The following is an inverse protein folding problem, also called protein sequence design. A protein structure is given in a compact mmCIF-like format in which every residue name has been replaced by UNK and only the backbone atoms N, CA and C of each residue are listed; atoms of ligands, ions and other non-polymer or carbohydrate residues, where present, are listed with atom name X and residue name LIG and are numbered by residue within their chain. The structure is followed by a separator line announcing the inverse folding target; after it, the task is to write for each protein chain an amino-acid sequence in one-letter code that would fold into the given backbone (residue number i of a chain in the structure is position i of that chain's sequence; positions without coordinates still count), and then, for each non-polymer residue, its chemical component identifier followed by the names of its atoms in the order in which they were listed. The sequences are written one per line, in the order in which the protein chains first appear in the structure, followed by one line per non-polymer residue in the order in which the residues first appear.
data_IF_776232392810
#
_entry.id   IF_776232392810
#
_cell.length_a   1.000
_cell.length_b   1.000
_cell.length_c   1.000
_cell.angle_alpha   90.00
_cell.angle_beta   90.00
_cell.angle_gamma   90.00
#
_symmetry.space_group_name_H-M   'P 1'
#
loop_
_entity.id
_entity.type
_entity.pdbx_description
1 polymer ?
#
# COMPACT_ATOMS: atom_id res chain seq x y z
N UNK A 1 -11.26 17.05 13.05
CA UNK A 1 -9.71 17.43 12.62
C UNK A 1 -9.61 18.43 13.61
N UNK A 2 -9.50 18.37 15.20
CA UNK A 2 -9.81 19.19 16.12
C UNK A 2 -8.48 19.52 16.79
N UNK A 3 -7.87 18.72 16.40
CA UNK A 3 -6.18 18.28 17.26
C UNK A 3 -5.69 18.68 15.89
N UNK A 4 -5.07 19.55 15.93
CA UNK A 4 -4.04 20.38 14.83
C UNK A 4 -2.88 18.80 14.71
N UNK A 5 -2.30 18.32 15.17
CA UNK A 5 -1.31 17.52 15.19
C UNK A 5 -1.82 16.08 14.61
N UNK A 6 -2.75 15.86 14.48
CA UNK A 6 -3.59 14.72 13.85
C UNK A 6 -4.21 15.22 12.91
N UNK A 7 -4.28 16.53 12.79
CA UNK A 7 -5.34 17.21 11.46
C UNK A 7 -3.45 17.19 10.33
N UNK A 8 -2.51 17.96 11.03
CA UNK A 8 -1.46 18.03 9.95
C UNK A 8 -0.64 16.80 9.41
N UNK A 9 -0.83 15.35 10.49
CA UNK A 9 -0.63 14.36 9.91
C UNK A 9 -1.37 13.36 8.88
N UNK A 10 -2.38 13.50 9.02
CA UNK A 10 -3.43 13.36 8.19
C UNK A 10 -3.53 13.97 6.96
N UNK A 11 -3.56 15.47 6.50
CA UNK A 11 -3.12 16.12 5.35
C UNK A 11 -1.56 15.88 4.89
N UNK A 12 -0.83 16.15 5.70
CA UNK A 12 0.67 16.05 4.98
C UNK A 12 0.53 14.16 4.36
N UNK A 13 0.25 13.44 4.65
CA UNK A 13 -0.12 11.72 4.47
C UNK A 13 -0.69 11.81 2.88
N UNK A 14 -1.82 11.95 3.12
CA UNK A 14 -2.55 12.43 2.37
C UNK A 14 -2.33 12.91 0.69
N UNK A 15 -1.72 14.45 1.16
CA UNK A 15 -1.16 15.34 0.00
C UNK A 15 0.17 15.04 -0.10
N UNK A 16 0.90 13.60 0.10
CA UNK A 16 2.02 13.04 -0.15
C UNK A 16 1.71 12.10 -0.94
N UNK A 17 1.00 11.38 -0.44
CA UNK A 17 0.18 9.86 -1.52
C UNK A 17 0.06 10.66 -2.85
N UNK A 18 -0.75 11.85 -2.98
CA UNK A 18 -1.30 12.50 -4.34
C UNK A 18 0.21 12.92 -5.13
N UNK A 19 1.02 13.19 -4.21
CA UNK A 19 2.11 14.12 -4.95
C UNK A 19 2.96 12.94 -5.69
N UNK A 20 3.17 11.74 -4.97
CA UNK A 20 4.44 10.40 -5.24
C UNK A 20 4.05 10.42 -6.30
N UNK A 21 5.46 9.48 -7.02
CA UNK A 21 5.08 9.14 -8.65
C UNK A 21 5.03 7.55 -8.31
N UNK A 22 5.21 6.84 -6.88
CA UNK A 22 4.82 5.74 -6.75
C UNK A 22 4.29 5.81 -5.39
N UNK A 23 3.54 4.67 -4.64
CA UNK A 23 2.96 4.84 -3.82
C UNK A 23 2.71 2.96 -3.39
N UNK A 24 3.87 2.73 -2.50
CA UNK A 24 4.35 1.39 -2.39
C UNK A 24 3.17 1.42 -0.78
N UNK A 25 2.64 -0.19 -0.88
CA UNK A 25 1.51 -0.48 0.41
C UNK A 25 2.03 -1.44 0.52
N UNK A 26 2.52 -1.64 2.26
CA UNK A 26 3.12 -3.30 2.72
C UNK A 26 2.27 -3.20 4.12
N UNK A 27 1.08 -4.64 3.22
CA UNK A 27 0.34 -5.47 4.28
C UNK A 27 1.42 -6.05 4.90
N UNK A 28 1.67 -6.43 6.60
CA UNK A 28 2.25 -7.28 6.79
C UNK A 28 1.35 -7.80 8.32
N UNK A 29 1.24 -9.25 8.43
CA UNK A 29 0.43 -10.10 8.66
C UNK A 29 0.07 -9.49 10.79
N UNK A 30 1.54 -8.68 10.96
CA UNK A 30 1.54 -8.35 12.29
C UNK A 30 1.15 -7.56 12.82
N UNK A 31 -0.20 -6.78 11.92
CA UNK A 31 -0.63 -5.40 11.77
C UNK A 31 -1.93 -5.51 11.06
N UNK A 32 -3.19 -4.80 11.33
CA UNK A 32 -4.24 -4.80 11.18
C UNK A 32 -4.03 -3.80 10.12
N UNK A 33 -3.31 -2.69 9.80
CA UNK A 33 -3.35 -1.53 8.71
C UNK A 33 -4.52 -0.91 8.21
N UNK A 34 -5.34 -0.57 9.36
CA UNK A 34 -6.92 0.15 8.74
C UNK A 34 -6.38 1.42 8.23
N UNK A 35 -5.62 2.48 8.11
CA UNK A 35 -5.38 3.36 7.48
C UNK A 35 -4.77 2.83 6.13
N UNK A 36 -3.71 2.50 6.23
CA UNK A 36 -3.07 1.98 5.28
C UNK A 36 -4.11 1.13 4.31
N UNK A 37 -4.76 0.13 4.65
CA UNK A 37 -6.05 -0.21 3.41
C UNK A 37 -7.17 0.50 3.17
N UNK A 38 -6.93 2.19 4.14
CA UNK A 38 -7.97 2.79 3.19
C UNK A 38 -7.33 3.67 2.25
N UNK A 39 -5.85 4.17 2.72
CA UNK A 39 -5.39 5.14 1.74
C UNK A 39 -4.95 3.69 0.29
N UNK A 40 -4.70 2.79 0.53
CA UNK A 40 -5.00 2.16 -0.67
C UNK A 40 -6.22 1.87 -1.66
N UNK A 41 -7.13 2.28 -1.03
CA UNK A 41 -8.24 2.61 -1.61
C UNK A 41 -8.67 3.73 -2.27
N UNK A 42 -7.59 4.52 -1.86
CA UNK A 42 -7.71 6.14 -2.55
C UNK A 42 -7.11 5.99 -3.40
N UNK A 43 -5.99 5.01 -3.56
CA UNK A 43 -4.75 5.32 -4.58
C UNK A 43 -4.90 4.44 -5.16
N UNK A 44 -5.80 3.34 -5.31
CA UNK A 44 -5.81 2.22 -6.11
C UNK A 44 -6.09 2.27 -7.51
N UNK A 45 -6.62 3.36 -8.08
CA UNK A 45 -7.03 3.86 -9.68
C UNK A 45 -5.97 4.86 -10.04
N UNK A 46 -5.30 5.21 -8.94
CA UNK A 46 -4.02 6.11 -9.95
C UNK A 46 -3.31 5.57 -10.61
N UNK A 47 -2.82 4.39 -10.92
CA UNK A 47 -1.72 3.32 -11.64
C UNK A 47 -0.53 3.48 -11.35
N UNK A 48 -0.20 4.39 -9.57
CA UNK A 48 1.28 4.33 -9.14
C UNK A 48 1.51 3.61 -7.99
N UNK A 49 0.39 2.38 -7.94
CA UNK A 49 0.37 1.68 -6.86
C UNK A 49 1.27 0.36 -6.56
N UNK A 50 2.28 -0.29 -5.91
CA UNK A 50 2.62 -1.26 -6.09
C UNK A 50 1.98 -1.71 -4.34
N UNK A 51 1.48 -2.76 -4.40
CA UNK A 51 0.95 -3.39 -3.00
C UNK A 51 1.93 -4.73 -2.34
N UNK A 52 1.92 -4.80 -1.56
CA UNK A 52 2.41 -6.00 -0.85
C UNK A 52 2.36 -6.68 0.48
N UNK A 53 1.59 -8.00 0.18
CA UNK A 53 1.46 -9.23 1.07
C UNK A 53 2.28 -9.85 1.46
N UNK A 54 3.19 -9.34 2.16
CA UNK A 54 4.24 -10.07 3.10
C UNK A 54 3.57 -11.28 4.19
N UNK A 55 3.87 -12.56 3.68
CA UNK A 55 3.77 -13.64 4.75
C UNK A 55 4.07 -14.62 5.40
N UNK A 56 4.42 -14.43 6.32
CA UNK A 56 5.77 -15.15 7.44
C UNK A 56 4.85 -16.43 7.72
N UNK A 57 5.24 -18.02 6.94
CA UNK A 57 5.20 -19.01 7.39
C UNK A 57 3.50 -19.04 6.53
N UNK A 58 2.79 -19.77 7.71
CA UNK A 58 1.51 -19.65 7.69
C UNK A 58 0.78 -18.52 7.87
N UNK A 59 1.06 -17.75 8.00
CA UNK A 59 0.58 -16.03 8.28
C UNK A 59 0.30 -15.46 7.34
N UNK A 60 -0.91 -14.61 7.18
CA UNK A 60 -1.07 -13.51 5.93
C UNK A 60 -1.75 -12.86 6.48
N UNK A 61 -1.50 -11.40 6.08
CA UNK A 61 -2.63 -10.12 6.79
C UNK A 61 -3.97 -10.39 6.20
N UNK A 62 -4.53 -10.15 7.95
CA UNK A 62 -5.98 -10.43 8.00
C UNK A 62 -7.37 -9.92 6.72
N UNK A 63 -6.49 -9.07 5.89
CA UNK A 63 -7.60 -8.33 5.25
C UNK A 63 -6.87 -8.58 3.68
N UNK A 64 -5.83 -9.87 3.41
CA UNK A 64 -5.34 -10.25 2.22
C UNK A 64 -6.41 -10.53 1.06
N UNK A 65 -7.53 -10.96 1.34
CA UNK A 65 -8.64 -11.59 0.53
C UNK A 65 -9.26 -9.84 -0.46
N UNK A 66 -9.19 -8.73 0.21
CA UNK A 66 -9.75 -8.15 0.03
C UNK A 66 -8.62 -7.16 -0.67
N UNK A 67 -7.60 -6.77 -0.70
CA UNK A 67 -6.58 -6.57 -1.40
C UNK A 67 -6.17 -6.91 -2.32
N UNK A 68 -6.17 -8.64 -2.73
CA UNK A 68 -6.38 -8.90 -3.62
C UNK A 68 -7.10 -9.29 -4.64
N UNK A 69 -8.57 -9.00 -4.29
CA UNK A 69 -9.76 -8.20 -5.53
C UNK A 69 -9.43 -7.06 -5.74
N UNK A 70 -9.13 -6.10 -4.65
CA UNK A 70 -9.11 -4.71 -5.11
C UNK A 70 -7.47 -4.86 -6.50
N UNK A 71 -6.52 -5.39 -5.78
CA UNK A 71 -5.72 -5.42 -7.26
C UNK A 71 -5.95 -6.06 -8.45
N UNK A 72 -6.66 -7.56 -8.36
CA UNK A 72 -7.70 -8.08 -9.45
C UNK A 72 -8.21 -6.82 -10.13
N UNK A 73 -8.96 -6.26 -9.63
CA UNK A 73 -10.00 -5.16 -10.47
C UNK A 73 -9.18 -3.94 -11.10
N UNK A 74 -8.23 -4.02 -10.41
CA UNK A 74 -7.49 -2.61 -11.09
C UNK A 74 -6.27 -2.69 -11.36
N UNK A 75 -5.86 -4.20 -11.67
CA UNK A 75 -4.58 -4.12 -12.20
C UNK A 75 -3.36 -3.65 -11.47
N UNK A 76 -3.49 -3.97 -10.33
CA UNK A 76 -2.20 -3.48 -9.59
C UNK A 76 -1.20 -5.11 -8.86
N UNK A 77 0.26 -4.48 -9.38
CA UNK A 77 0.94 -5.47 -8.94
C UNK A 77 1.01 -5.48 -7.51
N UNK A 78 0.18 -6.84 -7.02
CA UNK A 78 0.30 -7.73 -5.79
C UNK A 78 1.50 -8.51 -5.34
N UNK A 79 2.33 -7.90 -4.62
CA UNK A 79 3.60 -8.89 -4.37
C UNK A 79 3.36 -9.50 -2.65
N UNK A 80 4.19 -10.78 -2.61
CA UNK A 80 4.21 -11.59 -1.46
C UNK A 80 5.45 -11.58 -0.86
N UNK A 81 6.64 -11.29 -1.20
CA UNK A 81 8.22 -11.28 -0.48
C UNK A 81 8.80 -9.45 -0.59
N UNK A 82 9.49 -9.81 0.46
CA UNK A 82 10.22 -8.42 0.60
C UNK A 82 11.48 -8.31 -1.19
N UNK A 83 11.83 -9.16 -0.66
CA UNK A 83 12.60 -9.35 -2.40
C UNK A 83 11.92 -8.59 -3.96
N UNK A 84 10.86 -9.56 -4.10
CA UNK A 84 10.20 -9.03 -5.25
C UNK A 84 9.78 -7.46 -4.95
N UNK A 85 9.40 -7.16 -3.79
CA UNK A 85 9.42 -5.50 -3.73
C UNK A 85 9.98 -4.75 -3.98
N UNK A 86 11.27 -5.22 -3.14
CA UNK A 86 12.71 -4.49 -3.55
C UNK A 86 12.95 -4.52 -4.75
N UNK A 87 13.16 -5.66 -5.93
CA UNK A 87 12.96 -5.76 -7.29
C UNK A 87 12.06 -4.64 -7.98
N UNK A 88 11.04 -4.63 -7.56
CA UNK A 88 10.08 -3.68 -8.43
C UNK A 88 10.00 -2.24 -8.04
N UNK A 89 10.27 -1.63 -6.62
CA UNK A 89 10.87 -0.74 -6.92
C UNK A 89 11.87 -0.05 -7.18
N UNK A 90 13.14 -0.84 -7.13
CA UNK A 90 14.26 -0.28 -8.16
C UNK A 90 13.73 -0.80 -9.26
N UNK A 91 13.01 -1.49 -10.35
CA UNK A 91 13.15 -1.90 -11.34
C UNK A 91 12.43 -0.07 -11.91
N UNK A 92 11.10 0.31 -11.02
CA UNK A 92 10.12 1.69 -11.00
C UNK A 92 11.52 3.18 -10.94
N UNK A 93 11.87 2.89 -10.11
CA UNK A 93 13.05 3.61 -10.40
C UNK A 93 14.16 3.90 -11.33
N UNK A 94 14.52 3.02 -11.93
CA UNK A 94 15.64 3.07 -12.83
C UNK A 94 14.99 3.24 -14.48
N UNK A 95 13.61 2.81 -14.51
CA UNK A 95 13.24 3.54 -15.79
C UNK A 95 12.76 5.01 -15.87
#
# INVERSE_FOLDING_TARGET
MSDSRFSEQVTWELDMQEAADLVVVLFHHSTAAPISLLEFGLAARSGKVIAACLESGSKSYENKGNVQAVCARFQIQLLETQEDLHAAVVEFLTE
#
